data_IF_826354075943
#
_entry.id   IF_826354075943
#
_cell.length_a   1.000
_cell.length_b   1.000
_cell.length_c   1.000
_cell.angle_alpha   90.00
_cell.angle_beta   90.00
_cell.angle_gamma   90.00
#
_symmetry.space_group_name_H-M   'P 1'
#
loop_
_entity.id
_entity.type
_entity.pdbx_description
1 polymer ?
#
# COMPACT_ATOMS: atom_id res chain seq x y z
N UNK A 1 -8.01 17.39 7.64
CA UNK A 1 -6.82 16.29 7.84
C UNK A 1 -7.17 15.86 6.74
N UNK A 2 -5.33 14.49 6.45
CA UNK A 2 -5.08 14.24 5.48
C UNK A 2 -5.57 12.99 5.39
N UNK A 3 -5.87 11.83 4.55
CA UNK A 3 -6.21 10.32 4.61
C UNK A 3 -4.58 10.14 4.12
N UNK A 4 -4.53 8.92 4.63
CA UNK A 4 -3.55 7.83 4.23
C UNK A 4 -3.79 7.21 3.33
N UNK A 5 -2.30 6.83 2.22
CA UNK A 5 -2.08 5.79 1.51
C UNK A 5 -2.99 4.71 1.66
N UNK A 6 -2.69 4.10 2.57
CA UNK A 6 -3.58 3.10 2.83
C UNK A 6 -4.81 3.02 2.80
N UNK A 7 -5.55 3.63 3.52
CA UNK A 7 -6.95 4.52 3.68
C UNK A 7 -7.45 4.50 2.15
N UNK A 8 -6.68 5.66 1.38
CA UNK A 8 -7.20 6.15 0.11
C UNK A 8 -7.53 4.90 -0.83
N UNK A 9 -6.35 3.76 -0.82
CA UNK A 9 -6.39 2.44 -1.38
C UNK A 9 -7.44 1.18 -1.10
N UNK A 10 -7.58 1.38 0.24
CA UNK A 10 -8.48 0.55 0.72
C UNK A 10 -9.95 1.12 0.47
N UNK A 11 -10.23 1.96 0.75
CA UNK A 11 -11.51 2.70 0.07
C UNK A 11 -11.79 2.70 -1.68
N UNK A 12 -10.71 2.27 -2.24
CA UNK A 12 -10.76 1.98 -3.48
C UNK A 12 -11.18 0.07 -3.63
N UNK A 13 -10.40 -0.60 -3.11
CA UNK A 13 -10.85 -2.14 -2.64
C UNK A 13 -11.98 -2.26 -2.81
N UNK A 14 -12.63 -1.71 -1.37
CA UNK A 14 -14.42 -1.89 -0.95
C UNK A 14 -15.17 -1.53 -2.22
N UNK A 15 -14.89 -0.05 -3.03
CA UNK A 15 -15.76 0.60 -3.84
C UNK A 15 -16.10 0.04 -4.99
N UNK A 16 -14.87 -0.58 -5.32
CA UNK A 16 -14.60 -1.80 -6.61
C UNK A 16 -14.29 -3.01 -6.60
N UNK A 17 -14.50 -3.49 -5.56
CA UNK A 17 -14.39 -4.82 -5.32
C UNK A 17 -13.30 -5.31 -5.61
N UNK A 18 -11.80 -4.35 -5.48
CA UNK A 18 -10.79 -5.44 -6.05
C UNK A 18 -10.01 -6.41 -5.36
N UNK A 19 -9.75 -7.36 -5.68
CA UNK A 19 -8.91 -8.76 -5.40
C UNK A 19 -7.13 -8.32 -5.36
N UNK A 20 -6.75 -8.94 -4.19
CA UNK A 20 -5.42 -8.49 -3.40
C UNK A 20 -4.07 -9.77 -4.16
N UNK A 21 -3.55 -9.27 -5.29
CA UNK A 21 -2.91 -10.39 -6.08
C UNK A 21 -1.47 -10.33 -5.28
N UNK A 22 -0.78 -9.48 -4.67
CA UNK A 22 0.72 -9.95 -4.71
C UNK A 22 0.99 -10.88 -3.49
N UNK A 23 0.44 -11.76 -2.85
CA UNK A 23 0.90 -12.84 -1.81
C UNK A 23 0.80 -14.20 -2.81
N UNK A 24 2.11 -14.56 -2.78
CA UNK A 24 1.90 -15.76 -3.31
C UNK A 24 2.19 -16.48 -2.26
N UNK A 25 1.21 -17.69 -2.29
CA UNK A 25 0.54 -18.67 -1.74
C UNK A 25 -0.68 -19.44 -0.95
N UNK A 26 -0.56 -20.55 -1.25
CA UNK A 26 -2.07 -21.42 -0.80
C UNK A 26 -2.33 -21.19 1.01
N UNK A 27 -2.55 -20.25 1.36
CA UNK A 27 -3.11 -19.98 2.22
C UNK A 27 -4.82 -20.83 2.44
N UNK A 28 -4.36 -21.16 3.22
CA UNK A 28 -6.25 -22.31 3.56
C UNK A 28 -7.28 -21.27 3.80
N UNK A 29 -6.37 -20.14 4.82
CA UNK A 29 -7.47 -19.15 5.10
C UNK A 29 -7.36 -17.84 4.04
N UNK A 30 -8.51 -17.36 4.13
CA UNK A 30 -9.16 -16.24 3.29
C UNK A 30 -8.27 -14.85 3.77
N UNK A 31 -7.87 -14.36 2.78
CA UNK A 31 -6.64 -13.82 2.56
C UNK A 31 -7.09 -12.19 2.76
N UNK A 32 -7.08 -10.95 3.40
CA UNK A 32 -7.62 -10.00 3.93
C UNK A 32 -7.40 -9.05 2.08
N UNK A 33 -7.84 -8.62 1.74
CA UNK A 33 -8.02 -7.67 0.72
C UNK A 33 -7.15 -6.50 0.88
N UNK A 34 -7.46 -6.27 2.27
CA UNK A 34 -6.15 -4.43 2.59
C UNK A 34 -5.27 -4.79 2.82
N UNK A 35 -4.64 -3.58 2.01
CA UNK A 35 -3.15 -3.28 2.41
C UNK A 35 -2.74 -2.52 3.33
N UNK A 36 -1.90 -2.89 4.28
CA UNK A 36 -1.39 -2.25 5.28
C UNK A 36 -0.18 -1.29 4.89
N UNK A 37 0.02 -0.41 5.73
CA UNK A 37 1.19 0.26 6.11
C UNK A 37 2.65 -0.11 5.91
N UNK A 38 2.60 -1.32 5.93
CA UNK A 38 3.73 -1.99 5.94
C UNK A 38 3.84 -2.45 4.17
N UNK A 39 3.04 -2.93 3.64
CA UNK A 39 2.90 -3.15 2.19
C UNK A 39 2.91 -2.06 0.96
N UNK A 40 2.34 -0.61 1.73
CA UNK A 40 2.97 0.62 1.05
C UNK A 40 4.53 0.57 0.97
N UNK A 41 5.10 0.69 2.48
CA UNK A 41 6.58 0.82 2.29
C UNK A 41 7.36 -0.18 1.70
N UNK A 42 7.02 -1.57 1.41
CA UNK A 42 7.82 -2.59 0.07
C UNK A 42 7.50 -2.10 -0.72
N UNK A 43 6.27 -1.16 -1.35
CA UNK A 43 6.27 -1.01 -2.71
C UNK A 43 6.65 -0.14 -2.63
N UNK A 44 6.85 1.19 -2.12
CA UNK A 44 7.90 2.25 -2.01
C UNK A 44 9.47 1.98 -1.95
N UNK A 45 9.45 1.19 -1.59
CA UNK A 45 10.98 0.33 -1.62
C UNK A 45 11.15 -0.41 -3.34
N UNK A 46 10.27 -0.92 -3.83
CA UNK A 46 10.44 -1.96 -4.66
C UNK A 46 10.39 -0.97 -5.77
N UNK A 47 9.71 0.02 -5.59
CA UNK A 47 9.70 1.57 -6.54
C UNK A 47 10.56 2.57 -6.67
N UNK A 48 11.38 2.32 -5.73
CA UNK A 48 13.12 3.57 -5.52
C UNK A 48 11.78 4.70 -5.10
N UNK A 49 10.98 4.97 -4.58
CA UNK A 49 10.05 5.98 -4.26
C UNK A 49 10.17 6.19 -2.21
N UNK A 50 11.23 5.25 -1.85
CA UNK A 50 10.92 5.26 -0.38
C UNK A 50 12.18 6.53 -0.16
N UNK A 51 13.47 7.11 -0.98
CA UNK A 51 13.83 7.99 -0.56
C UNK A 51 13.40 9.39 -1.24
N UNK A 52 12.79 9.76 -1.64
CA UNK A 52 12.37 11.23 -1.96
C UNK A 52 11.87 12.22 -0.85
N UNK A 53 11.73 11.58 0.20
CA UNK A 53 11.36 12.47 1.30
C UNK A 53 12.20 12.89 1.95
N UNK A 54 13.53 12.99 1.04
CA UNK A 54 15.11 13.63 1.78
C UNK A 54 14.98 15.20 1.26
N UNK A 55 14.68 15.60 0.24
CA UNK A 55 15.16 17.12 -0.40
C UNK A 55 14.21 17.74 -0.23
N UNK A 56 13.83 18.13 0.76
CA UNK A 56 13.14 19.73 0.61
C UNK A 56 13.64 20.43 1.95
N UNK A 57 14.97 20.35 2.44
CA UNK A 57 15.88 21.53 2.83
C UNK A 57 16.30 22.21 1.75
N UNK A 58 15.50 23.06 1.31
CA UNK A 58 15.68 24.42 0.04
C UNK A 58 16.42 24.99 1.26
N UNK A 59 17.87 25.37 0.56
CA UNK A 59 18.72 26.27 0.95
C UNK A 59 18.16 27.63 0.83
#
# INVERSE_FOLDING_TARGET
AGITLADAVNFLVEKYELVRIDRKGFSWQEQSPYLRAADILRARQATGLLRQSRNNVVR
#
